data_IF_092746350654
#
_entry.id   IF_092746350654
#
_cell.length_a   1.000
_cell.length_b   1.000
_cell.length_c   1.000
_cell.angle_alpha   90.00
_cell.angle_beta   90.00
_cell.angle_gamma   90.00
#
_symmetry.space_group_name_H-M   'P 1'
#
loop_
_entity.id
_entity.type
_entity.pdbx_description
1 polymer ?
#
# COMPACT_ATOMS: atom_id res chain seq x y z
N UNK A 1 43.79 -21.57 1.26
CA UNK A 1 43.16 -21.43 2.61
C UNK A 1 41.89 -20.81 2.39
N UNK A 2 41.46 -21.54 2.59
CA UNK A 2 39.69 -21.23 2.05
C UNK A 2 38.87 -20.40 3.26
N UNK A 3 37.99 -19.35 2.81
CA UNK A 3 36.97 -18.34 2.88
C UNK A 3 35.64 -19.22 3.59
N UNK A 4 35.73 -20.51 3.04
CA UNK A 4 34.80 -21.33 3.89
C UNK A 4 34.43 -21.63 5.23
N UNK A 5 35.94 -21.69 5.70
CA UNK A 5 36.84 -22.08 7.13
C UNK A 5 36.12 -21.13 8.00
N UNK A 6 36.14 -19.71 7.39
CA UNK A 6 36.10 -18.80 8.25
C UNK A 6 34.30 -18.30 8.61
N UNK A 7 33.52 -18.81 7.44
CA UNK A 7 31.83 -18.43 7.51
C UNK A 7 31.41 -19.23 8.56
N UNK A 8 32.38 -20.92 8.71
CA UNK A 8 31.72 -21.15 10.20
C UNK A 8 32.54 -21.56 11.04
N UNK A 9 32.95 -20.41 11.62
CA UNK A 9 33.65 -20.41 12.63
C UNK A 9 32.25 -19.82 14.13
N UNK A 10 32.31 -20.70 14.71
CA UNK A 10 31.32 -20.74 16.08
C UNK A 10 31.52 -19.33 16.91
N UNK A 11 32.59 -18.47 16.79
CA UNK A 11 32.99 -16.92 17.40
C UNK A 11 32.33 -15.92 16.34
N UNK A 12 32.74 -16.49 15.25
CA UNK A 12 32.09 -15.12 14.28
C UNK A 12 30.52 -15.41 13.85
N UNK A 13 30.17 -16.97 14.01
CA UNK A 13 28.28 -16.46 14.46
C UNK A 13 27.72 -16.10 15.19
N UNK A 14 28.72 -16.96 16.71
CA UNK A 14 28.25 -15.87 17.61
C UNK A 14 27.69 -14.62 17.68
N UNK A 15 29.14 -14.00 17.41
CA UNK A 15 29.45 -12.68 17.12
C UNK A 15 28.35 -11.78 16.44
N UNK A 16 28.15 -12.41 14.91
CA UNK A 16 27.10 -11.79 13.86
C UNK A 16 25.80 -11.59 14.40
N UNK A 17 25.51 -13.18 14.90
CA UNK A 17 24.23 -13.47 15.83
C UNK A 17 23.75 -11.74 16.87
N UNK A 18 24.56 -11.71 17.76
CA UNK A 18 24.19 -10.70 18.80
C UNK A 18 24.53 -9.30 18.56
N UNK A 19 25.15 -9.35 16.98
CA UNK A 19 25.19 -7.74 16.11
C UNK A 19 23.87 -7.74 15.25
N UNK A 20 23.12 -8.95 14.89
CA UNK A 20 21.65 -8.32 14.06
C UNK A 20 20.67 -8.88 15.03
N UNK A 21 20.62 -9.57 16.44
CA UNK A 21 19.91 -9.19 17.64
C UNK A 21 20.14 -7.65 17.96
N UNK A 22 21.33 -7.07 18.49
CA UNK A 22 21.14 -5.62 18.69
C UNK A 22 20.54 -5.07 18.01
N UNK A 23 21.04 -4.66 16.50
CA UNK A 23 20.21 -4.07 16.07
C UNK A 23 18.92 -4.20 15.52
N UNK A 24 18.33 -5.57 15.76
CA UNK A 24 16.96 -5.98 15.86
C UNK A 24 15.80 -4.90 16.67
N UNK A 25 16.86 -5.23 17.81
CA UNK A 25 16.37 -4.16 19.38
C UNK A 25 16.27 -3.12 19.61
N UNK A 26 17.65 -2.74 18.51
CA UNK A 26 17.77 -0.85 17.90
C UNK A 26 16.72 -0.78 17.54
N UNK A 27 16.49 -1.23 15.63
CA UNK A 27 15.49 -0.70 14.92
C UNK A 27 13.93 -0.99 15.61
N UNK A 28 13.84 -1.98 16.59
CA UNK A 28 12.71 -2.41 17.58
C UNK A 28 11.93 -0.53 18.18
N UNK A 29 13.36 -0.61 19.07
CA UNK A 29 13.22 0.45 20.05
C UNK A 29 13.55 1.81 19.79
N UNK A 30 13.89 2.10 18.30
CA UNK A 30 13.49 3.44 17.40
C UNK A 30 12.32 3.90 17.06
N UNK A 31 11.21 2.57 16.82
CA UNK A 31 10.27 2.88 16.58
C UNK A 31 9.03 3.24 17.62
N UNK A 32 8.85 4.17 17.92
CA UNK A 32 7.55 4.92 18.81
C UNK A 32 6.26 4.19 18.18
N UNK A 33 6.02 2.96 19.23
CA UNK A 33 4.61 2.04 19.50
C UNK A 33 3.65 3.46 18.66
N UNK A 34 2.63 3.52 18.14
CA UNK A 34 1.58 4.07 17.45
C UNK A 34 0.36 2.98 19.02
N UNK A 35 0.23 3.67 20.02
CA UNK A 35 -0.59 3.61 21.07
C UNK A 35 -2.16 4.40 20.65
N UNK A 36 -2.14 4.61 20.18
CA UNK A 36 -3.62 5.04 19.49
C UNK A 36 -4.18 4.66 18.40
N UNK A 37 -5.10 3.60 18.27
CA UNK A 37 -6.14 3.27 17.23
C UNK A 37 -6.07 4.12 16.12
N UNK A 38 -6.27 5.53 16.55
CA UNK A 38 -7.29 6.99 15.27
C UNK A 38 -5.71 7.20 14.48
N UNK A 39 -4.83 6.57 15.26
CA UNK A 39 -3.53 7.61 14.31
C UNK A 39 -3.00 6.13 13.27
N UNK A 40 -3.85 4.98 12.98
CA UNK A 40 -3.64 4.48 12.06
C UNK A 40 -4.42 4.72 10.80
N UNK A 41 -3.85 4.84 9.90
CA UNK A 41 -4.73 4.57 8.25
C UNK A 41 -5.58 3.81 7.98
N UNK A 42 -5.38 2.52 8.72
CA UNK A 42 -6.69 1.63 8.56
C UNK A 42 -6.61 0.59 9.39
N UNK A 43 -7.71 0.50 9.90
CA UNK A 43 -8.06 -0.66 11.37
C UNK A 43 -9.01 -1.45 11.29
N UNK A 44 -8.58 -2.98 11.18
CA UNK A 44 -9.41 -4.22 11.10
C UNK A 44 -9.23 -4.66 12.65
N UNK A 45 -11.18 -4.63 12.71
CA UNK A 45 -11.25 -5.74 14.47
C UNK A 45 -11.28 -6.99 13.94
N UNK A 46 -10.72 -7.90 14.96
CA UNK A 46 -10.93 -9.26 15.20
C UNK A 46 -12.05 -9.36 14.80
N UNK A 47 -12.95 -9.02 15.28
CA UNK A 47 -14.53 -9.35 14.99
C UNK A 47 -15.09 -9.08 13.92
N UNK A 48 -14.57 -8.39 12.70
CA UNK A 48 -14.57 -8.52 11.81
C UNK A 48 -13.40 -8.94 10.68
N UNK A 49 -12.85 -10.45 10.78
CA UNK A 49 -12.28 -10.86 9.83
C UNK A 49 -12.72 -11.36 9.03
N UNK A 50 -12.45 -11.74 7.86
CA UNK A 50 -13.29 -12.06 6.69
C UNK A 50 -12.81 -13.26 7.02
N UNK A 51 -14.17 -14.35 6.38
CA UNK A 51 -13.73 -15.87 6.59
C UNK A 51 -13.30 -16.64 6.63
N UNK A 52 -12.35 -16.34 5.31
CA UNK A 52 -11.26 -17.15 5.05
C UNK A 52 -9.70 -16.89 6.23
N UNK A 53 -10.14 -16.24 6.85
CA UNK A 53 -9.40 -15.95 8.11
C UNK A 53 -9.31 -16.76 9.50
N UNK A 54 -9.14 -17.73 9.94
CA UNK A 54 -9.42 -18.22 11.05
C UNK A 54 -8.68 -17.87 12.35
N UNK A 55 -8.42 -17.09 13.29
CA UNK A 55 -7.60 -16.88 14.34
C UNK A 55 -7.83 -18.40 15.55
N UNK A 56 -6.79 -18.42 16.17
CA UNK A 56 -6.63 -19.58 16.74
C UNK A 56 -7.68 -19.09 18.30
N UNK A 57 -8.38 -19.06 17.98
CA UNK A 57 -9.21 -18.69 19.34
C UNK A 57 -9.07 -18.74 20.69
N UNK A 58 -8.26 -19.87 20.51
CA UNK A 58 -7.75 -20.81 22.15
C UNK A 58 -6.40 -20.44 22.55
N UNK A 59 -5.69 -19.84 21.89
CA UNK A 59 -4.39 -19.40 21.79
C UNK A 59 -4.29 -18.76 23.95
N UNK A 60 -3.81 -19.04 24.52
CA UNK A 60 -3.06 -18.54 26.01
C UNK A 60 -2.10 -17.54 26.04
N UNK A 61 -2.13 -17.22 27.05
CA UNK A 61 -1.07 -16.15 27.21
C UNK A 61 0.06 -16.45 26.62
N UNK A 62 0.55 -15.46 25.54
CA UNK A 62 2.45 -15.75 25.33
C UNK A 62 2.16 -16.88 23.70
N UNK A 63 0.94 -17.44 23.79
CA UNK A 63 0.59 -17.80 22.04
C UNK A 63 0.11 -17.33 21.18
N UNK A 64 0.31 -17.75 19.92
CA UNK A 64 -0.11 -17.02 18.40
C UNK A 64 -1.80 -16.86 18.33
N UNK A 65 -2.08 -15.93 18.54
CA UNK A 65 -3.75 -16.21 18.02
C UNK A 65 -3.84 -15.68 16.67
N UNK A 66 -3.23 -15.16 15.79
CA UNK A 66 -2.74 -14.92 14.44
C UNK A 66 -1.95 -14.66 13.50
N UNK A 67 -1.49 -14.95 12.78
CA UNK A 67 -0.11 -14.64 12.38
C UNK A 67 -0.50 -14.71 10.84
N UNK A 68 0.16 -13.68 10.24
CA UNK A 68 0.29 -13.70 8.31
C UNK A 68 1.41 -13.89 7.84
N UNK A 69 1.67 -14.15 6.78
CA UNK A 69 2.37 -14.34 6.03
C UNK A 69 2.91 -12.91 5.22
N UNK A 70 4.11 -12.01 5.34
CA UNK A 70 4.54 -11.12 4.92
C UNK A 70 3.72 -10.92 3.01
N UNK A 71 2.44 -10.38 2.21
CA UNK A 71 2.42 -10.40 0.67
C UNK A 71 3.27 -9.52 0.61
N UNK A 72 4.65 -9.80 -0.46
CA UNK A 72 5.15 -8.28 -1.37
C UNK A 72 4.09 -8.12 -1.99
N UNK A 73 3.76 -6.83 -2.83
CA UNK A 73 2.93 -6.37 -3.57
C UNK A 73 3.77 -6.23 -5.13
N UNK A 74 2.67 -6.95 -5.45
CA UNK A 74 3.28 -7.36 -7.69
C UNK A 74 3.99 -5.43 -7.65
N UNK A 75 4.57 -5.76 -8.61
CA UNK A 75 4.87 -4.68 -9.31
C UNK A 75 3.74 -4.26 -10.34
N UNK A 76 3.48 -2.97 -10.46
CA UNK A 76 2.72 -2.74 -11.44
C UNK A 76 3.14 -3.05 -13.26
N UNK A 77 2.01 -3.12 -14.09
CA UNK A 77 2.58 -3.31 -15.61
C UNK A 77 3.55 -2.01 -16.03
N UNK A 78 4.44 -2.26 -16.50
CA UNK A 78 5.25 -0.74 -17.10
C UNK A 78 4.48 0.08 -18.23
N UNK A 79 4.68 0.98 -18.17
CA UNK A 79 3.79 1.65 -19.32
C UNK A 79 4.72 1.27 -20.37
N UNK A 80 3.64 1.64 -21.31
CA UNK A 80 4.59 1.74 -23.01
C UNK A 80 5.67 3.21 -23.21
N UNK A 81 6.33 3.14 -24.16
CA UNK A 81 7.98 4.08 -23.73
C UNK A 81 6.78 5.52 -24.10
N UNK A 82 5.68 5.31 -25.02
CA UNK A 82 5.03 6.37 -25.32
C UNK A 82 4.35 7.24 -24.38
N UNK A 83 4.38 6.48 -23.43
CA UNK A 83 3.62 7.28 -21.96
C UNK A 83 4.89 8.00 -21.40
N UNK A 84 6.13 7.86 -21.52
CA UNK A 84 7.00 8.17 -20.99
C UNK A 84 7.15 9.95 -20.42
N UNK A 85 7.31 10.20 -19.26
CA UNK A 85 7.00 11.67 -18.79
C UNK A 85 5.63 11.70 -19.06
N UNK A 86 4.70 11.46 -19.38
CA UNK A 86 3.44 11.71 -19.66
C UNK A 86 2.62 11.34 -17.74
N UNK A 87 3.04 10.10 -17.02
CA UNK A 87 2.59 9.48 -16.05
C UNK A 87 3.35 9.79 -14.92
N UNK A 88 2.81 10.20 -13.78
CA UNK A 88 3.51 10.10 -12.45
C UNK A 88 3.82 8.97 -12.02
N UNK A 89 4.95 8.54 -11.87
CA UNK A 89 5.77 6.97 -11.38
C UNK A 89 4.82 6.66 -10.00
N UNK A 90 4.46 7.96 -9.63
CA UNK A 90 3.73 7.39 -7.37
C UNK A 90 2.22 7.12 -8.02
N UNK A 91 1.26 7.74 -8.80
CA UNK A 91 0.36 7.05 -9.32
C UNK A 91 0.10 6.03 -10.22
N UNK A 92 1.44 5.64 -10.63
CA UNK A 92 1.30 4.07 -11.50
C UNK A 92 1.49 3.52 -10.59
N UNK A 93 2.48 3.54 -9.63
CA UNK A 93 2.74 2.37 -8.27
C UNK A 93 1.84 2.50 -7.07
N UNK A 94 0.39 2.99 -6.97
CA UNK A 94 -0.67 3.39 -6.27
C UNK A 94 -1.57 2.70 -6.98
N UNK A 95 -2.19 1.24 -6.18
CA UNK A 95 -3.04 0.22 -6.81
C UNK A 95 -4.51 0.91 -6.17
N UNK A 96 -4.34 1.97 -5.19
CA UNK A 96 -5.32 2.30 -4.69
C UNK A 96 -6.40 3.51 -5.49
N UNK A 97 -6.22 4.25 -6.44
CA UNK A 97 -6.11 5.01 -7.54
C UNK A 97 -6.96 4.32 -8.70
N UNK A 98 -7.94 5.17 -9.11
CA UNK A 98 -8.96 4.68 -9.93
C UNK A 98 -7.93 4.57 -11.68
N UNK A 99 -7.14 5.17 -11.82
CA UNK A 99 -6.68 5.44 -13.06
C UNK A 99 -5.16 6.54 -12.66
N UNK A 100 -4.01 6.16 -12.87
CA UNK A 100 -2.58 7.24 -12.88
C UNK A 100 -3.57 8.22 -14.19
N UNK A 101 -3.30 9.89 -13.57
CA UNK A 101 -3.97 10.73 -14.76
C UNK A 101 -2.73 10.83 -15.48
N UNK A 102 -3.54 11.29 -16.95
CA UNK A 102 -2.64 11.70 -18.06
C UNK A 102 -2.16 12.99 -18.35
N UNK A 103 -0.91 13.36 -18.17
CA UNK A 103 -0.64 15.19 -18.16
C UNK A 103 -1.36 15.60 -19.25
N UNK A 104 -1.42 16.87 -19.22
CA UNK A 104 -1.83 17.51 -20.43
C UNK A 104 -0.97 17.85 -21.35
N UNK A 105 0.13 18.37 -20.40
CA UNK A 105 1.30 18.98 -20.81
C UNK A 105 2.89 17.71 -21.25
N UNK A 106 3.48 17.43 -22.16
CA UNK A 106 4.20 16.54 -22.44
C UNK A 106 5.81 17.10 -21.95
N UNK A 107 6.90 15.89 -22.01
CA UNK A 107 7.76 15.83 -21.11
C UNK A 107 8.76 16.85 -22.72
N UNK A 108 8.27 17.02 -23.75
CA UNK A 108 9.32 17.36 -25.26
C UNK A 108 8.36 19.11 -25.20
N UNK A 109 9.12 19.81 -26.10
CA UNK A 109 9.18 21.40 -26.19
C UNK A 109 8.84 20.90 -28.12
N UNK A 110 7.37 21.77 -28.59
CA UNK A 110 7.20 21.62 -30.17
C UNK A 110 7.41 22.85 -30.65
N UNK A 111 8.04 23.20 -31.93
CA UNK A 111 8.30 24.28 -32.55
C UNK A 111 6.94 24.49 -33.10
N UNK A 112 6.61 26.32 -32.98
CA UNK A 112 5.15 26.62 -33.63
C UNK A 112 5.69 27.59 -34.93
N UNK A 113 5.47 27.24 -35.58
CA UNK A 113 5.32 28.49 -36.41
C UNK A 113 4.09 29.48 -36.43
N UNK A 114 4.46 30.49 -36.00
CA UNK A 114 3.21 31.71 -36.37
C UNK A 114 2.94 32.39 -37.74
N UNK A 115 1.74 32.81 -37.98
CA UNK A 115 1.24 33.04 -39.28
C UNK A 115 2.14 34.30 -39.85
N UNK A 116 3.00 35.02 -38.92
CA UNK A 116 4.01 36.10 -39.67
C UNK A 116 5.16 35.40 -40.18
N UNK A 117 5.79 33.96 -39.51
CA UNK A 117 6.86 33.46 -40.40
C UNK A 117 7.90 33.39 -38.79
N UNK A 118 7.10 34.01 -37.70
CA UNK A 118 7.83 33.86 -36.47
C UNK A 118 7.63 32.63 -35.96
N UNK A 119 8.91 31.90 -35.22
CA UNK A 119 8.63 30.65 -34.63
C UNK A 119 9.01 30.66 -33.09
N UNK A 120 8.02 30.37 -32.30
CA UNK A 120 7.88 29.87 -30.98
C UNK A 120 8.29 28.72 -30.56
N UNK A 121 8.81 28.23 -29.14
CA UNK A 121 8.74 27.13 -28.47
C UNK A 121 7.74 26.83 -27.45
N UNK A 122 6.56 25.83 -27.70
CA UNK A 122 5.80 25.58 -26.62
C UNK A 122 6.01 24.32 -26.16
N UNK A 123 5.50 23.63 -25.02
CA UNK A 123 4.98 22.66 -24.00
C UNK A 123 4.56 21.58 -25.78
N UNK A 124 4.77 20.59 -25.44
CA UNK A 124 3.75 19.60 -26.41
C UNK A 124 2.95 19.44 -25.53
N UNK A 125 1.31 19.11 -26.47
CA UNK A 125 0.25 18.61 -25.40
C UNK A 125 0.11 17.30 -25.92
N UNK A 126 -1.39 16.60 -25.10
CA UNK A 126 -1.82 15.40 -25.35
C UNK A 126 -2.12 15.96 -26.96
N UNK A 127 -2.76 16.59 -27.38
CA UNK A 127 -3.53 16.85 -28.71
C UNK A 127 -2.65 16.57 -29.86
N UNK A 128 -1.19 17.19 -29.48
CA UNK A 128 0.01 17.14 -30.46
C UNK A 128 0.54 15.72 -30.47
N UNK A 129 0.12 15.14 -30.06
CA UNK A 129 0.33 13.36 -29.82
C UNK A 129 -0.64 12.51 -29.43
N UNK A 130 -1.41 11.95 -30.33
CA UNK A 130 -2.33 10.93 -30.38
C UNK A 130 -2.56 9.67 -30.40
N UNK A 131 -0.87 9.57 -30.49
CA UNK A 131 -0.14 7.99 -30.06
C UNK A 131 -0.25 7.88 -28.40
N UNK A 132 -0.20 8.88 -27.58
CA UNK A 132 -0.14 9.02 -26.47
C UNK A 132 -1.34 8.26 -25.75
N UNK A 133 -2.55 9.13 -26.02
CA UNK A 133 -3.76 8.81 -26.32
C UNK A 133 -4.06 7.69 -26.38
N UNK A 134 -3.88 6.35 -27.38
CA UNK A 134 -3.61 5.70 -28.04
C UNK A 134 -3.24 4.62 -27.16
N UNK A 135 -2.39 4.92 -26.70
CA UNK A 135 -1.14 4.04 -25.51
C UNK A 135 -1.95 3.94 -24.37
N UNK A 136 -1.98 4.92 -24.11
CA UNK A 136 -3.00 5.04 -22.53
C UNK A 136 -4.00 4.35 -22.55
N UNK A 137 -5.01 4.55 -23.22
CA UNK A 137 -6.04 3.39 -23.66
C UNK A 137 -6.24 1.96 -23.86
N UNK A 138 -5.07 1.85 -24.38
CA UNK A 138 -4.48 0.60 -24.52
C UNK A 138 -4.04 -0.35 -23.01
N UNK A 139 -3.00 0.66 -22.40
CA UNK A 139 -2.60 0.07 -21.39
C UNK A 139 -3.45 0.14 -19.88
N UNK A 140 -4.46 1.03 -19.91
CA UNK A 140 -5.41 1.20 -18.77
C UNK A 140 -5.83 0.11 -18.18
N UNK A 141 -6.41 -0.82 -18.94
CA UNK A 141 -7.50 -1.57 -18.76
C UNK A 141 -6.26 -2.78 -17.92
N UNK A 142 -5.05 -3.08 -18.70
CA UNK A 142 -3.92 -3.99 -17.89
C UNK A 142 -3.34 -3.28 -16.25
N UNK A 143 -3.70 -2.01 -16.50
CA UNK A 143 -3.22 -1.44 -15.48
C UNK A 143 -4.55 -1.87 -14.32
N UNK A 144 -5.30 -1.45 -14.40
CA UNK A 144 -6.61 -1.56 -13.72
C UNK A 144 -6.76 -2.68 -13.24
N UNK A 145 -6.80 -4.18 -14.35
CA UNK A 145 -6.68 -5.40 -13.80
C UNK A 145 -5.52 -5.67 -12.47
N UNK A 146 -4.41 -5.09 -12.74
CA UNK A 146 -3.33 -5.24 -11.99
C UNK A 146 -3.77 -4.72 -10.57
N UNK A 147 -4.19 -3.05 -10.54
CA UNK A 147 -4.90 -2.44 -9.49
C UNK A 147 -6.02 -3.29 -8.50
N UNK A 148 -6.77 -3.88 -9.60
CA UNK A 148 -7.91 -4.56 -8.44
C UNK A 148 -7.24 -6.10 -8.09
N UNK A 149 -6.26 -6.41 -8.29
CA UNK A 149 -6.03 -7.90 -7.94
C UNK A 149 -5.03 -7.30 -6.85
N UNK A 150 -4.39 -6.25 -6.38
CA UNK A 150 -3.88 -5.70 -5.30
C UNK A 150 -4.80 -5.25 -4.33
N UNK A 151 -5.73 -4.30 -4.78
CA UNK A 151 -6.51 -3.82 -4.34
C UNK A 151 -7.34 -5.37 -3.10
N UNK A 152 -7.55 -6.52 -3.73
CA UNK A 152 -8.28 -7.77 -3.44
C UNK A 152 -6.73 -8.79 -2.92
N UNK A 153 -5.77 -8.39 -3.01
CA UNK A 153 -4.69 -8.99 -2.30
C UNK A 153 -4.53 -9.01 -0.75
N UNK A 154 -4.93 -10.12 -0.20
CA UNK A 154 -5.02 -10.37 1.60
C UNK A 154 -4.04 -10.02 2.01
N UNK A 155 -3.81 -8.17 2.40
CA UNK A 155 -2.48 -7.99 2.52
C UNK A 155 -2.40 -6.45 2.05
N UNK A 156 -2.89 -6.41 0.96
CA UNK A 156 -2.64 -4.38 0.59
C UNK A 156 -3.97 -3.65 0.04
N UNK A 157 -5.21 -3.64 0.27
CA UNK A 157 -6.06 -2.98 0.18
C UNK A 157 -6.13 -1.88 1.08
N UNK A 158 -5.83 -0.72 1.07
CA UNK A 158 -6.58 0.65 1.87
C UNK A 158 -7.49 0.68 1.12
N UNK A 159 -8.69 1.82 1.76
CA UNK A 159 -9.94 1.12 2.05
C UNK A 159 -10.70 1.37 0.51
N UNK A 160 -11.48 0.59 1.02
CA UNK A 160 -12.71 0.17 0.77
C UNK A 160 -13.44 -0.42 1.59
N UNK A 161 -13.61 -0.05 2.82
CA UNK A 161 -15.18 -0.07 3.60
C UNK A 161 -16.36 0.93 3.33
N UNK A 162 -17.35 0.47 2.52
CA UNK A 162 -18.60 1.02 2.26
C UNK A 162 -18.85 1.26 3.61
N UNK A 163 -18.98 2.75 4.13
CA UNK A 163 -19.42 3.29 5.47
C UNK A 163 -21.35 3.17 5.29
N UNK A 164 -21.99 1.71 5.71
CA UNK A 164 -23.35 1.51 5.84
C UNK A 164 -23.21 2.36 7.09
N UNK A 165 -23.97 3.23 7.21
CA UNK A 165 -24.49 3.80 8.93
C UNK A 165 -25.30 2.74 9.44
N UNK A 166 -24.57 2.68 11.18
CA UNK A 166 -25.38 1.60 11.73
C UNK A 166 -26.24 2.23 12.47
N UNK A 167 -27.35 2.05 12.85
CA UNK A 167 -28.01 2.38 13.28
C UNK A 167 -27.83 2.55 14.93
N UNK A 168 -27.91 4.08 15.50
CA UNK A 168 -28.59 4.68 16.86
C UNK A 168 -27.96 4.04 18.29
N UNK A 169 -26.57 4.64 18.48
CA UNK A 169 -26.07 4.70 19.58
C UNK A 169 -27.35 4.71 20.63
N UNK A 170 -27.46 3.65 21.82
CA UNK A 170 -28.47 3.74 23.14
C UNK A 170 -26.79 4.33 24.21
N UNK A 171 -27.66 5.12 24.78
CA UNK A 171 -26.68 6.11 25.57
C UNK A 171 -26.07 4.93 26.84
N UNK A 172 -25.49 4.60 27.19
CA UNK A 172 -24.86 3.90 28.37
C UNK A 172 -25.05 4.86 29.79
N UNK A 173 -25.52 5.57 30.42
CA UNK A 173 -25.43 6.11 31.88
C UNK A 173 -25.21 4.93 33.33
N UNK A 174 -24.30 5.45 33.83
CA UNK A 174 -23.42 5.23 34.90
C UNK A 174 -23.77 5.59 36.20
N UNK A 175 -24.57 4.96 37.41
CA UNK A 175 -24.75 4.96 38.26
C UNK A 175 -24.48 3.40 39.28
N UNK A 176 -23.83 3.58 40.52
CA UNK A 176 -23.68 2.71 41.42
C UNK A 176 -22.76 1.29 40.85
N UNK A 177 -21.74 1.27 40.88
CA UNK A 177 -20.59 0.00 41.29
C UNK A 177 -21.45 -1.23 40.68
N UNK A 178 -22.29 -1.18 39.60
CA UNK A 178 -22.67 -2.88 39.37
C UNK A 178 -22.96 -3.16 37.97
N UNK A 179 -22.48 -3.95 37.38
CA UNK A 179 -22.06 -4.21 35.55
C UNK A 179 -23.10 -5.20 35.88
N UNK A 180 -24.24 -4.66 35.48
CA UNK A 180 -26.01 -5.82 34.82
C UNK A 180 -25.69 -5.86 32.99
N UNK A 181 -25.56 -7.19 32.74
CA UNK A 181 -25.48 -7.41 31.30
C UNK A 181 -27.16 -7.49 31.32
N UNK A 182 -27.93 -6.94 30.00
CA UNK A 182 -29.26 -6.95 29.74
C UNK A 182 -29.18 -8.70 29.49
N UNK A 183 -30.48 -9.44 29.38
CA UNK A 183 -30.85 -10.56 28.72
C UNK A 183 -31.50 -10.35 27.36
N UNK A 184 -30.74 -10.89 26.50
CA UNK A 184 -32.03 -11.30 24.90
C UNK A 184 -30.71 -9.99 24.18
N UNK A 185 -29.54 -10.74 23.68
CA UNK A 185 -28.69 -10.52 22.15
C UNK A 185 -28.73 -11.95 21.85
#
# INVERSE_FOLDING_TARGET
>A
MSEASRARDPRLIDSTTRLVEFLRNLASARRTPVLDVDRHGQVLWLANLPEAITPHAEAGLGEVLLSFDHVRPTSPPPPPTELDGWLDHREVADPEQAAPELSETGPGRIEEIHEDGTTSWRPETVDDRPEVVKAYGEWLPTWQAWAEQERNAPGNGAGTVTSTPSPTTCPRWMTNGSWCWPPGC
#
